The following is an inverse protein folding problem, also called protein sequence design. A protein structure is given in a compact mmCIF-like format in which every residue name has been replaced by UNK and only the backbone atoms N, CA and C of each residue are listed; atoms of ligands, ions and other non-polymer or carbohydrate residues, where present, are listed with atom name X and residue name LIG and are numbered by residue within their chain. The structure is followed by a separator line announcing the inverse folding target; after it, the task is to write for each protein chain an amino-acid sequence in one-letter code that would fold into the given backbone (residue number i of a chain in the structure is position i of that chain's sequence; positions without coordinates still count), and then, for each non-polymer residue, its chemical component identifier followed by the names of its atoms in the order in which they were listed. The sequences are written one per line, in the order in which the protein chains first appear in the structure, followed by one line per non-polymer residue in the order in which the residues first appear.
data_IF_864033839215
#
_entry.id   IF_864033839215
#
_cell.length_a   1.000
_cell.length_b   1.000
_cell.length_c   1.000
_cell.angle_alpha   90.00
_cell.angle_beta   90.00
_cell.angle_gamma   90.00
#
_symmetry.space_group_name_H-M   'P 1'
#
loop_
_entity.id
_entity.type
_entity.pdbx_description
1 polymer ?
#
# COMPACT_ATOMS: atom_id res chain seq x y z
N UNK A 1 12.00 15.45 18.30
CA UNK A 1 9.91 15.63 17.43
C UNK A 1 10.72 15.69 16.16
N UNK A 2 9.34 15.37 14.99
CA UNK A 2 9.66 15.88 13.48
C UNK A 2 9.53 14.50 12.44
N UNK A 3 8.93 12.87 12.75
CA UNK A 3 8.50 12.29 12.07
C UNK A 3 7.51 12.71 11.28
N UNK A 4 6.71 13.34 11.88
CA UNK A 4 4.96 13.71 11.84
C UNK A 4 4.88 14.54 10.26
N UNK A 5 6.02 15.67 10.10
CA UNK A 5 6.16 16.91 8.83
C UNK A 5 6.33 16.27 7.53
N UNK A 6 7.07 15.09 7.48
CA UNK A 6 6.94 14.46 6.39
C UNK A 6 6.03 13.45 6.03
N UNK A 7 5.15 13.31 6.35
CA UNK A 7 3.72 12.55 6.23
C UNK A 7 2.72 14.06 5.40
N UNK A 8 3.01 15.02 6.11
CA UNK A 8 2.43 15.82 5.68
C UNK A 8 2.16 16.33 4.04
N UNK A 9 2.84 16.19 2.92
CA UNK A 9 2.62 16.13 1.81
C UNK A 9 2.94 14.69 1.03
N UNK A 10 2.53 13.43 1.86
CA UNK A 10 2.41 12.20 0.87
C UNK A 10 1.43 12.08 0.55
N UNK A 11 1.02 11.82 -0.87
CA UNK A 11 -0.50 11.52 -1.46
C UNK A 11 -0.62 10.64 -2.10
N UNK A 12 0.23 9.59 -1.87
CA UNK A 12 0.50 8.32 -2.56
C UNK A 12 -0.55 7.15 -1.51
N UNK A 13 -1.23 6.51 -1.83
CA UNK A 13 -1.61 5.10 -0.82
C UNK A 13 -1.78 4.21 -1.95
N UNK A 14 -0.63 3.05 -0.87
CA UNK A 14 -0.67 1.91 -1.87
C UNK A 14 -1.94 1.01 -1.12
N UNK A 15 -2.72 0.21 -1.47
CA UNK A 15 -3.81 -0.60 -0.24
C UNK A 15 -3.33 -2.09 -0.71
N UNK A 16 -2.95 -3.11 0.10
CA UNK A 16 -2.66 -4.30 -0.09
C UNK A 16 -3.34 -5.31 0.70
N UNK A 17 -4.23 -6.16 -0.07
CA UNK A 17 -5.58 -7.01 0.56
C UNK A 17 -5.17 -8.46 1.34
N UNK A 18 -5.46 -8.81 2.31
CA UNK A 18 -5.44 -10.21 3.03
C UNK A 18 -5.45 -11.50 1.94
N UNK A 19 -5.16 -12.66 2.99
CA UNK A 19 -5.63 -13.79 2.10
C UNK A 19 -6.84 -14.10 2.08
N UNK A 20 -7.04 -15.10 1.13
CA UNK A 20 -8.72 -15.64 0.70
C UNK A 20 -9.61 -14.30 0.21
N UNK A 21 -9.12 -13.19 0.15
CA UNK A 21 -9.95 -12.14 -0.83
C UNK A 21 -9.18 -11.29 -1.61
N UNK A 22 -9.69 -10.64 -2.35
CA UNK A 22 -9.38 -9.63 -3.27
C UNK A 22 -9.36 -8.03 -2.94
N UNK A 23 -8.33 -7.28 -4.07
CA UNK A 23 -8.49 -5.89 -4.02
C UNK A 23 -10.15 -4.95 -3.69
N UNK A 24 -11.30 -5.96 -4.23
CA UNK A 24 -12.53 -5.28 -4.01
C UNK A 24 -13.09 -4.93 -2.61
N UNK A 25 -12.22 -5.56 -1.41
CA UNK A 25 -12.49 -5.61 -0.01
C UNK A 25 -11.94 -3.26 0.15
N UNK A 26 -11.49 -3.14 -0.84
CA UNK A 26 -11.10 -1.70 -0.32
C UNK A 26 -11.55 -0.99 -0.69
N UNK A 27 -13.34 -0.97 -1.82
CA UNK A 27 -13.49 -0.11 -2.56
C UNK A 27 -13.86 1.25 -1.85
N UNK A 28 -14.36 1.03 -1.03
CA UNK A 28 -14.93 2.19 0.16
C UNK A 28 -14.03 2.79 0.68
N UNK A 29 -12.78 2.65 0.89
CA UNK A 29 -11.51 3.42 1.44
C UNK A 29 -11.03 4.18 0.30
N UNK A 30 -10.95 3.24 -0.98
CA UNK A 30 -10.41 3.58 -2.33
C UNK A 30 -11.43 4.98 -2.47
N UNK A 31 -12.56 4.84 -2.43
CA UNK A 31 -13.10 5.80 -2.72
C UNK A 31 -13.17 7.13 -1.56
N UNK A 32 -13.45 7.10 -0.34
CA UNK A 32 -13.26 8.00 0.53
C UNK A 32 -11.41 8.78 0.33
N UNK A 33 -10.56 8.18 -0.13
CA UNK A 33 -9.34 8.97 0.19
C UNK A 33 -9.34 9.35 -1.34
N UNK A 34 -9.66 8.84 -2.30
CA UNK A 34 -9.90 9.10 -3.64
C UNK A 34 -10.53 10.79 -4.06
N UNK A 35 -11.56 10.92 -2.77
CA UNK A 35 -12.65 12.03 -2.57
C UNK A 35 -11.50 13.12 -1.27
N UNK A 36 -10.67 12.52 -0.89
CA UNK A 36 -9.96 13.72 0.14
C UNK A 36 -8.70 13.61 -0.72
N UNK A 37 -8.55 13.39 -2.08
CA UNK A 37 -7.36 14.06 -3.04
C UNK A 37 -6.13 13.25 -2.94
N UNK A 38 -5.96 11.66 -2.59
CA UNK A 38 -5.19 11.28 -2.31
C UNK A 38 -5.04 10.43 -3.86
N UNK A 39 -3.80 9.76 -4.15
CA UNK A 39 -3.80 9.16 -5.52
C UNK A 39 -3.72 7.34 -4.21
N UNK A 40 -4.28 6.73 -4.72
CA UNK A 40 -4.60 5.48 -4.53
C UNK A 40 -4.65 4.36 -5.73
N UNK A 41 -3.96 2.84 -5.24
CA UNK A 41 -3.70 1.92 -6.21
C UNK A 41 -4.10 0.90 -5.27
N UNK A 42 -4.56 -0.21 -5.54
CA UNK A 42 -5.15 -1.41 -4.99
C UNK A 42 -4.08 -2.55 -5.59
N UNK A 43 -3.45 -3.33 -4.71
CA UNK A 43 -3.02 -4.28 -5.29
C UNK A 43 -3.53 -5.79 -5.28
N UNK A 44 -3.96 -6.00 -6.49
CA UNK A 44 -4.29 -7.82 -6.43
C UNK A 44 -3.24 -8.56 -6.36
N UNK A 45 -2.80 -9.20 -5.37
CA UNK A 45 -2.03 -9.91 -5.03
C UNK A 45 -2.26 -11.41 -5.42
N UNK A 46 -1.42 -12.11 -5.85
CA UNK A 46 -1.95 -13.49 -6.44
C UNK A 46 -1.79 -14.67 -5.50
N UNK A 47 -1.96 -14.94 -4.27
CA UNK A 47 -1.28 -15.47 -2.66
C UNK A 47 -0.97 -16.50 -3.00
N UNK A 48 -0.58 -16.68 -4.08
CA UNK A 48 0.43 -18.14 -4.09
C UNK A 48 1.34 -18.04 -3.52
N UNK A 49 2.64 -16.89 -3.53
CA UNK A 49 3.46 -17.24 -2.63
C UNK A 49 3.82 -15.86 -2.04
N UNK A 50 4.53 -15.67 -0.60
CA UNK A 50 4.82 -13.91 -0.13
C UNK A 50 6.19 -13.24 -1.47
N UNK A 51 6.40 -14.62 -1.75
CA UNK A 51 8.01 -13.80 -2.93
C UNK A 51 6.99 -13.26 -4.08
N UNK A 52 5.74 -13.33 -4.43
CA UNK A 52 5.15 -13.03 -6.06
C UNK A 52 4.50 -11.99 -5.28
N UNK A 53 3.46 -11.87 -4.37
CA UNK A 53 3.15 -10.72 -3.65
C UNK A 53 3.67 -9.82 -3.37
N UNK A 54 5.06 -9.75 -2.97
CA UNK A 54 5.59 -8.73 -2.23
C UNK A 54 6.56 -8.37 -3.96
N UNK A 55 6.49 -9.20 -4.90
CA UNK A 55 7.10 -8.69 -6.18
C UNK A 55 5.76 -7.70 -6.89
N UNK A 56 4.66 -8.55 -6.50
CA UNK A 56 3.60 -7.68 -7.54
C UNK A 56 3.18 -5.95 -6.66
N UNK A 57 3.38 -5.65 -5.05
CA UNK A 57 3.46 -5.18 -4.49
C UNK A 57 4.33 -3.80 -4.60
N UNK A 58 6.04 -4.35 -5.05
CA UNK A 58 6.91 -3.38 -5.56
C UNK A 58 6.51 -2.95 -7.23
N UNK A 59 6.31 -3.66 -7.68
CA UNK A 59 5.84 -3.21 -9.06
C UNK A 59 4.77 -2.17 -9.32
N UNK A 60 3.57 -2.38 -8.47
CA UNK A 60 2.73 -0.98 -8.13
C UNK A 60 3.69 0.23 -7.06
N UNK A 61 4.62 -0.34 -6.32
CA UNK A 61 5.33 0.90 -6.06
C UNK A 61 6.40 2.21 -6.71
N UNK A 62 6.94 1.14 -7.77
CA UNK A 62 7.56 1.43 -8.61
C UNK A 62 6.49 2.39 -9.58
N UNK A 63 5.35 1.86 -9.79
CA UNK A 63 4.30 2.93 -10.66
C UNK A 63 4.45 4.49 -9.86
N UNK A 64 4.20 4.52 -8.79
CA UNK A 64 3.85 5.79 -7.97
C UNK A 64 4.86 7.12 -8.11
N UNK A 65 4.31 8.32 -8.38
CA UNK A 65 5.21 9.55 -8.77
C UNK A 65 5.37 9.70 -7.36
N UNK A 66 5.86 9.50 -6.50
CA UNK A 66 6.90 9.78 -5.42
C UNK A 66 6.79 9.05 -3.73
N UNK A 67 6.76 9.48 -2.35
CA UNK A 67 6.69 8.63 -1.41
C UNK A 67 5.14 7.99 -1.56
N UNK A 68 5.23 6.75 -0.57
CA UNK A 68 4.00 6.39 -0.95
C UNK A 68 3.88 5.79 0.67
N UNK A 69 2.56 6.08 1.39
CA UNK A 69 1.73 5.04 2.52
C UNK A 69 1.49 3.74 1.64
N UNK A 70 1.91 2.76 2.44
CA UNK A 70 1.58 1.49 2.16
C UNK A 70 1.11 0.57 3.14
N UNK A 71 -0.13 0.29 3.10
CA UNK A 71 -1.55 0.00 4.11
C UNK A 71 -1.46 -1.73 3.42
N UNK A 72 -1.86 -2.40 4.70
CA UNK A 72 -2.03 -3.80 4.59
C UNK A 72 -2.95 -4.39 5.62
N UNK A 73 -3.68 -5.33 5.01
CA UNK A 73 -4.73 -5.85 5.79
C UNK A 73 -4.26 -7.21 6.40
N UNK A 74 -4.27 -7.92 7.67
CA UNK A 74 -4.46 -8.86 8.01
C UNK A 74 -3.08 -9.71 7.43
N UNK A 75 -3.17 -10.76 6.74
CA UNK A 75 -2.05 -11.22 5.47
C UNK A 75 -1.64 -10.30 4.48
N UNK A 76 -2.36 -9.13 4.18
CA UNK A 76 -1.50 -7.73 3.50
C UNK A 76 -0.48 -7.55 4.49
N UNK A 77 -0.53 -7.18 5.59
CA UNK A 77 0.39 -6.94 7.03
C UNK A 77 1.84 -7.89 6.72
N UNK A 78 1.89 -9.16 6.26
CA UNK A 78 2.98 -9.79 6.42
C UNK A 78 3.55 -9.15 4.62
N UNK A 79 2.98 -9.20 3.82
CA UNK A 79 3.38 -8.81 2.72
C UNK A 79 3.55 -7.12 3.06
N UNK A 80 3.35 -6.05 3.07
CA UNK A 80 3.89 -4.46 3.15
C UNK A 80 5.15 -4.63 4.45
N UNK A 81 5.24 -5.70 5.19
CA UNK A 81 6.36 -5.57 6.59
C UNK A 81 7.43 -5.77 5.33
N UNK A 82 7.47 -6.49 4.01
CA UNK A 82 8.66 -7.32 3.82
C UNK A 82 9.08 -6.12 2.88
N UNK A 83 7.80 -5.86 1.94
CA UNK A 83 7.79 -4.78 0.89
C UNK A 83 8.01 -3.00 1.23
N UNK A 84 7.84 -2.65 2.51
CA UNK A 84 7.94 -2.00 2.84
C UNK A 84 9.27 -0.92 3.17
N UNK A 85 10.77 -2.31 2.84
CA UNK A 85 11.92 -1.78 3.04
C UNK A 85 12.10 -0.82 1.78
N UNK A 86 11.34 -0.65 0.62
CA UNK A 86 11.28 0.22 -0.63
C UNK A 86 11.43 1.75 -0.32
N UNK A 87 12.70 2.40 -0.97
CA UNK A 87 12.81 3.89 -0.43
C UNK A 87 11.90 4.70 -0.70
N UNK A 88 10.53 4.28 -1.46
CA UNK A 88 9.57 5.05 -1.59
C UNK A 88 8.16 5.09 -0.58
N UNK A 89 8.80 4.01 0.32
CA UNK A 89 7.73 3.90 1.31
C UNK A 89 8.16 4.65 2.55
N UNK A 90 7.37 5.76 3.00
CA UNK A 90 7.37 6.83 3.53
C UNK A 90 6.52 6.30 5.05
N UNK A 91 5.56 5.53 5.38
CA UNK A 91 5.31 4.61 6.27
C UNK A 91 4.00 3.65 6.00
N UNK A 92 4.02 2.48 7.11
CA UNK A 92 3.25 1.33 6.69
C UNK A 92 2.30 1.79 7.83
N UNK A 93 0.86 1.16 7.22
CA UNK A 93 -0.19 1.11 8.19
C UNK A 93 -1.24 -0.53 7.82
N UNK A 94 -0.78 -0.67 9.12
CA UNK A 94 -1.28 -2.34 9.41
C UNK A 94 -3.26 -2.51 9.84
#
# INVERSE_FOLDING_TARGET
MSQASTLAGVKNVVLVHGGFVDGSGWEGVYHALKKDGYTVAVVQNPTLSLADDVAVTKRTLAAQDGPVILVGHSYGGVVITEAGNDPKVAGLVY
#
